data_IF_137828411294
#
_entry.id   IF_137828411294
#
_cell.length_a   1.000
_cell.length_b   1.000
_cell.length_c   1.000
_cell.angle_alpha   90.00
_cell.angle_beta   90.00
_cell.angle_gamma   90.00
#
_symmetry.space_group_name_H-M   'P 1'
#
loop_
_entity.id
_entity.type
_entity.pdbx_description
1 polymer ?
#
# COMPACT_ATOMS: atom_id res chain seq x y z
N UNK A 1 8.57 -25.16 9.00
CA UNK A 1 7.13 -24.00 8.37
C UNK A 1 6.39 -24.82 6.72
N UNK A 2 5.18 -25.09 7.05
CA UNK A 2 4.48 -26.06 6.32
C UNK A 2 4.57 -25.60 4.48
N UNK A 3 4.42 -24.45 4.46
CA UNK A 3 4.87 -23.84 3.22
C UNK A 3 6.20 -24.14 2.21
N UNK A 4 7.27 -23.91 3.79
CA UNK A 4 8.64 -24.68 3.26
C UNK A 4 8.84 -26.27 2.89
N UNK A 5 8.16 -26.56 3.70
CA UNK A 5 7.87 -28.35 3.63
C UNK A 5 7.25 -28.88 2.43
N UNK A 6 6.11 -28.00 1.94
CA UNK A 6 5.43 -28.48 0.74
C UNK A 6 6.12 -28.10 -0.44
N UNK A 7 7.69 -26.93 -0.36
CA UNK A 7 8.60 -26.79 -1.51
C UNK A 7 8.11 -25.63 -1.98
N UNK A 8 7.20 -24.79 -1.38
CA UNK A 8 6.73 -23.66 -1.96
C UNK A 8 7.77 -22.49 -1.68
N UNK A 9 8.66 -21.69 -2.39
CA UNK A 9 9.56 -20.75 -2.30
C UNK A 9 8.67 -19.76 -1.93
N UNK A 10 9.33 -19.14 -0.69
CA UNK A 10 8.62 -17.93 -0.27
C UNK A 10 9.24 -16.65 -0.58
N UNK A 11 8.78 -15.42 -1.50
CA UNK A 11 8.93 -14.92 -1.80
C UNK A 11 8.87 -13.70 -0.67
N UNK A 12 8.14 -13.42 0.36
CA UNK A 12 7.77 -12.33 1.49
C UNK A 12 7.19 -12.91 2.72
N UNK A 13 7.30 -12.54 3.50
CA UNK A 13 6.81 -13.38 4.76
C UNK A 13 6.46 -12.13 5.74
N UNK A 14 5.89 -10.80 6.25
CA UNK A 14 5.58 -10.00 7.12
C UNK A 14 4.47 -9.63 7.75
N UNK A 15 4.44 -9.47 9.07
CA UNK A 15 3.37 -9.31 9.45
C UNK A 15 3.28 -7.81 8.67
N UNK A 16 1.99 -7.58 8.59
CA UNK A 16 1.17 -6.26 8.08
C UNK A 16 -0.13 -5.93 8.17
N UNK A 17 -0.62 -5.07 8.11
CA UNK A 17 -2.16 -3.93 8.53
C UNK A 17 -2.54 -4.57 7.24
N UNK A 18 -3.99 -5.54 7.32
CA UNK A 18 -4.95 -5.61 6.43
C UNK A 18 -6.15 -4.65 6.35
N UNK A 19 -6.78 -3.54 5.97
CA UNK A 19 -8.05 -2.85 6.17
C UNK A 19 -9.06 -3.33 6.04
N UNK A 20 -10.23 -3.61 7.02
CA UNK A 20 -11.15 -4.38 6.11
C UNK A 20 -12.57 -4.27 5.51
N UNK A 21 -12.07 -2.58 5.07
CA UNK A 21 -12.84 -1.83 3.98
C UNK A 21 -11.80 -1.15 3.07
N UNK A 22 -11.91 -0.59 1.99
CA UNK A 22 -11.43 0.55 1.29
C UNK A 22 -12.49 1.57 1.02
N UNK A 23 -11.70 2.79 0.74
CA UNK A 23 -12.23 4.23 0.45
C UNK A 23 -11.64 4.58 -0.88
N UNK A 24 -12.29 4.56 -2.29
CA UNK A 24 -12.14 5.04 -3.64
C UNK A 24 -12.04 6.50 -3.55
N UNK A 25 -10.43 6.75 -3.95
CA UNK A 25 -10.44 7.82 -3.94
C UNK A 25 -10.40 8.77 -5.72
N UNK A 26 -10.81 10.03 -5.59
CA UNK A 26 -11.01 10.73 -7.10
C UNK A 26 -9.42 10.89 -7.19
N UNK A 27 -8.88 11.65 -8.32
CA UNK A 27 -7.83 12.53 -9.09
C UNK A 27 -7.49 13.33 -7.82
N UNK A 28 -8.06 14.38 -7.51
CA UNK A 28 -7.70 15.57 -6.41
C UNK A 28 -7.21 14.87 -5.03
N UNK A 29 -8.07 13.31 -4.52
CA UNK A 29 -7.52 13.01 -3.30
C UNK A 29 -6.22 12.35 -3.68
N UNK A 30 -6.65 11.38 -4.48
CA UNK A 30 -5.83 10.64 -5.02
C UNK A 30 -3.99 11.02 -4.89
N UNK A 31 -4.05 12.34 -5.41
CA UNK A 31 -2.64 13.24 -6.50
C UNK A 31 -2.09 13.54 -4.18
N UNK A 32 -3.31 14.33 -3.46
CA UNK A 32 -2.81 14.64 -2.20
C UNK A 32 -2.45 13.41 -1.85
N UNK A 33 -2.85 11.96 -1.40
CA UNK A 33 -2.87 11.12 -0.34
C UNK A 33 -1.49 10.44 -1.11
N UNK A 34 -0.63 10.09 -2.46
CA UNK A 34 0.20 9.50 -3.14
C UNK A 34 1.38 10.79 -2.09
N UNK A 35 1.23 11.68 -2.12
CA UNK A 35 2.93 13.04 -1.96
C UNK A 35 2.63 12.61 0.05
N UNK A 36 1.12 12.72 0.38
CA UNK A 36 1.16 12.33 2.15
C UNK A 36 2.28 10.93 2.02
N UNK A 37 1.98 9.74 1.06
CA UNK A 37 2.51 8.46 1.32
C UNK A 37 3.99 9.05 1.26
N UNK A 38 4.18 9.26 -0.01
CA UNK A 38 5.70 9.55 0.09
C UNK A 38 6.92 10.29 1.04
N UNK A 39 5.70 11.56 1.61
CA UNK A 39 6.59 12.04 2.74
C UNK A 39 6.61 11.00 4.10
N UNK A 40 5.67 10.35 4.60
CA UNK A 40 5.74 9.64 5.44
C UNK A 40 6.53 8.45 5.40
N UNK A 41 6.76 7.71 4.28
CA UNK A 41 7.43 7.10 3.95
C UNK A 41 9.21 7.38 4.23
N UNK A 42 9.43 8.98 3.49
CA UNK A 42 10.66 9.47 3.47
C UNK A 42 11.06 10.09 5.00
N UNK A 43 10.37 9.70 6.06
CA UNK A 43 10.54 10.09 7.03
C UNK A 43 11.44 8.79 8.24
N UNK A 44 12.68 9.48 8.92
CA UNK A 44 13.72 8.55 9.43
C UNK A 44 12.71 7.51 10.41
N UNK A 45 12.07 8.16 11.25
CA UNK A 45 11.40 7.67 11.99
C UNK A 45 9.88 6.80 11.64
N UNK A 46 9.57 6.78 10.49
CA UNK A 46 8.35 6.02 10.27
C UNK A 46 9.43 4.66 9.80
N UNK A 47 8.46 3.88 10.35
CA UNK A 47 9.05 2.24 10.20
C UNK A 47 8.10 1.27 8.68
N UNK A 48 6.54 1.68 8.48
CA UNK A 48 5.87 0.97 7.98
C UNK A 48 4.15 2.61 7.39
N UNK A 49 4.06 2.21 6.81
CA UNK A 49 2.71 3.05 6.09
C UNK A 49 1.85 2.35 5.56
N UNK A 50 0.79 2.23 6.09
CA UNK A 50 -0.55 1.54 5.75
C UNK A 50 -2.16 2.15 5.72
N UNK A 51 -2.78 1.56 4.88
CA UNK A 51 -3.91 2.96 4.03
C UNK A 51 -4.75 1.79 3.53
N UNK A 52 -6.13 2.62 3.52
CA UNK A 52 -7.35 1.62 2.67
C UNK A 52 -7.75 2.44 1.91
N UNK A 53 -7.00 3.33 0.86
CA UNK A 53 -7.67 3.86 -0.24
C UNK A 53 -7.49 2.82 -0.79
N UNK A 54 -8.16 2.93 -2.44
CA UNK A 54 -8.28 2.19 -3.79
C UNK A 54 -8.43 3.24 -4.61
N UNK A 55 -7.55 3.67 -5.74
CA UNK A 55 -7.44 4.23 -6.70
C UNK A 55 -7.11 4.03 -7.75
N UNK A 56 -8.26 4.07 -8.50
CA UNK A 56 -8.95 3.54 -9.86
C UNK A 56 -7.48 3.84 -10.70
N UNK A 57 -7.65 2.68 -12.02
CA UNK A 57 -6.72 2.73 -12.92
C UNK A 57 -6.66 3.96 -13.70
N UNK A 58 -7.96 4.62 -14.40
CA UNK A 58 -8.23 5.56 -14.58
C UNK A 58 -7.45 6.73 -14.03
N UNK A 59 -8.02 6.69 -12.48
CA UNK A 59 -6.85 7.96 -11.97
C UNK A 59 -5.46 7.84 -11.64
N UNK A 60 -5.20 6.21 -11.68
CA UNK A 60 -3.79 6.05 -11.49
C UNK A 60 -3.12 6.64 -12.76
N UNK A 61 -3.51 6.39 -13.50
CA UNK A 61 -2.82 7.33 -14.80
C UNK A 61 -2.32 8.72 -15.07
N UNK A 62 -3.39 9.30 -14.77
CA UNK A 62 -3.29 10.67 -14.86
C UNK A 62 -2.43 11.60 -13.79
N UNK A 63 -1.99 10.59 -12.22
CA UNK A 63 -1.75 10.90 -11.55
C UNK A 63 0.05 10.32 -11.20
N UNK A 64 0.14 9.12 -11.72
CA UNK A 64 1.12 8.88 -12.46
C UNK A 64 2.38 9.66 -13.08
#
# INVERSE_FOLDING_TARGET
DALSNAGVKIEMAEITMIPQNSVVLDEQHATQMLKLMDLLEDHDDVQNVFSNFDIPEEVMQKVS
#
